data_IF_782638213151
#
_entry.id   IF_782638213151
#
_cell.length_a   1.000
_cell.length_b   1.000
_cell.length_c   1.000
_cell.angle_alpha   90.00
_cell.angle_beta   90.00
_cell.angle_gamma   90.00
#
_symmetry.space_group_name_H-M   'P 1'
#
loop_
_entity.id
_entity.type
_entity.pdbx_description
1 polymer ?
#
# COMPACT_ATOMS: atom_id res chain seq x y z
N UNK A 1 20.58 1.21 12.51
CA UNK A 1 21.26 1.13 10.94
C UNK A 1 20.79 2.33 9.49
N UNK A 2 21.51 2.18 8.83
CA UNK A 2 20.57 2.82 7.65
C UNK A 2 20.41 2.68 6.34
N UNK A 3 20.87 0.94 6.31
CA UNK A 3 20.98 0.58 5.43
C UNK A 3 20.74 -1.10 5.20
N UNK A 4 20.41 -2.21 4.48
CA UNK A 4 20.65 -3.66 4.86
C UNK A 4 22.05 -4.04 4.53
N UNK A 5 22.68 -4.76 5.61
CA UNK A 5 24.28 -4.94 5.41
C UNK A 5 24.30 -6.87 5.46
N UNK A 6 25.06 -7.25 4.54
CA UNK A 6 26.00 -8.92 4.59
C UNK A 6 26.97 -8.65 5.88
N UNK A 7 26.65 -9.40 6.66
CA UNK A 7 28.04 -9.22 7.87
C UNK A 7 28.91 -10.24 7.45
N UNK A 8 30.34 -9.48 7.07
CA UNK A 8 31.98 -9.94 7.33
C UNK A 8 32.39 -10.18 8.67
N UNK A 9 32.68 -9.18 9.32
CA UNK A 9 33.13 -9.58 10.68
C UNK A 9 31.90 -9.18 12.00
N UNK A 10 31.92 -10.03 12.78
CA UNK A 10 31.24 -9.91 13.95
C UNK A 10 31.85 -10.44 15.31
N UNK A 11 31.99 -9.41 16.02
CA UNK A 11 32.22 -9.71 17.45
C UNK A 11 31.53 -9.55 18.49
N UNK A 12 30.83 -10.42 18.95
CA UNK A 12 29.33 -10.70 20.19
C UNK A 12 28.43 -9.23 19.62
N UNK A 13 28.13 -9.43 18.41
CA UNK A 13 27.38 -8.62 17.99
C UNK A 13 25.92 -8.97 18.27
N UNK A 14 25.47 -8.11 18.45
CA UNK A 14 24.25 -8.62 18.58
C UNK A 14 23.20 -7.33 18.19
N UNK A 15 22.05 -7.53 17.47
CA UNK A 15 20.82 -6.72 17.39
C UNK A 15 19.61 -6.33 17.67
N UNK A 16 19.30 -5.47 17.70
CA UNK A 16 17.42 -5.85 17.60
C UNK A 16 16.52 -5.18 16.57
N UNK A 17 16.11 -5.97 16.24
CA UNK A 17 15.17 -5.91 15.37
C UNK A 17 13.43 -5.96 14.91
N UNK A 18 13.17 -5.27 16.72
CA UNK A 18 11.37 -5.29 16.77
C UNK A 18 11.00 -4.74 15.91
N UNK A 19 11.65 -3.64 14.80
CA UNK A 19 10.62 -2.95 14.12
C UNK A 19 10.11 -3.65 12.40
N UNK A 20 11.08 -4.87 12.71
CA UNK A 20 10.74 -5.95 11.16
C UNK A 20 10.00 -7.16 12.04
N UNK A 21 10.95 -8.02 13.03
CA UNK A 21 10.46 -9.06 13.58
C UNK A 21 8.99 -8.81 14.67
N UNK A 22 9.22 -7.86 15.22
CA UNK A 22 8.29 -7.85 16.66
C UNK A 22 8.31 -7.67 17.75
N UNK A 23 9.79 -8.69 17.36
CA UNK A 23 10.29 -9.09 18.97
C UNK A 23 11.42 -7.70 19.59
N UNK A 24 11.29 -7.64 20.60
CA UNK A 24 12.40 -6.81 21.57
C UNK A 24 13.30 -7.62 21.86
N UNK A 25 13.74 -8.73 22.22
CA UNK A 25 15.14 -10.08 22.48
C UNK A 25 15.95 -9.14 21.56
N UNK A 26 16.86 -8.59 21.50
CA UNK A 26 18.21 -8.30 21.38
C UNK A 26 18.53 -10.08 20.22
N UNK A 27 19.25 -10.14 19.15
CA UNK A 27 19.44 -11.67 18.25
C UNK A 27 20.91 -11.34 17.68
N UNK A 28 21.35 -12.39 18.45
CA UNK A 28 23.09 -12.69 18.07
C UNK A 28 23.24 -12.83 16.62
N UNK A 29 24.64 -12.13 16.04
CA UNK A 29 24.51 -11.82 14.48
C UNK A 29 26.10 -12.51 14.63
N UNK A 30 26.17 -13.14 12.74
CA UNK A 30 27.14 -14.10 13.19
C UNK A 30 27.76 -13.81 11.36
N UNK A 31 28.93 -14.57 10.84
CA UNK A 31 29.14 -14.16 9.44
C UNK A 31 28.42 -15.68 9.12
N UNK A 32 28.12 -16.88 9.50
CA UNK A 32 27.71 -18.14 8.49
C UNK A 32 27.08 -17.64 7.69
N UNK A 33 27.49 -18.23 6.17
CA UNK A 33 26.74 -19.16 5.43
C UNK A 33 24.97 -19.32 5.42
N UNK A 34 23.96 -19.06 5.68
CA UNK A 34 22.68 -19.62 5.55
C UNK A 34 22.23 -20.23 4.58
N UNK A 35 22.16 -21.77 4.33
CA UNK A 35 22.07 -22.92 2.78
C UNK A 35 20.55 -22.61 2.43
N UNK A 36 19.59 -22.07 3.58
CA UNK A 36 18.03 -22.09 3.04
C UNK A 36 17.60 -20.68 2.62
N UNK A 37 17.08 -20.60 0.96
CA UNK A 37 17.00 -18.97 0.71
C UNK A 37 15.23 -18.42 1.17
N UNK A 38 14.80 -19.72 1.68
CA UNK A 38 13.33 -19.36 2.34
C UNK A 38 13.42 -19.03 4.28
N UNK A 39 14.40 -18.74 4.04
CA UNK A 39 14.70 -18.20 5.68
C UNK A 39 13.82 -16.77 6.38
N UNK A 40 13.42 -16.69 7.15
CA UNK A 40 12.46 -16.05 7.65
C UNK A 40 13.54 -14.57 8.00
N UNK A 41 13.12 -13.11 7.56
CA UNK A 41 13.72 -12.13 8.39
C UNK A 41 14.51 -12.18 9.41
N UNK A 42 13.86 -12.35 10.62
CA UNK A 42 13.99 -12.62 11.85
C UNK A 42 15.37 -13.64 12.05
N UNK A 43 15.23 -14.52 11.53
CA UNK A 43 16.04 -15.89 11.22
C UNK A 43 17.54 -16.07 10.90
N UNK A 44 17.64 -14.96 9.93
CA UNK A 44 19.01 -14.03 9.21
C UNK A 44 20.27 -13.68 9.93
N UNK A 45 20.55 -14.40 10.67
CA UNK A 45 22.03 -14.13 11.73
C UNK A 45 23.09 -13.63 11.23
N UNK A 46 22.99 -13.66 9.54
CA UNK A 46 24.19 -13.28 8.78
C UNK A 46 23.99 -11.89 8.27
N UNK A 47 22.67 -11.11 8.84
CA UNK A 47 22.33 -9.83 7.83
C UNK A 47 22.11 -8.69 9.07
N UNK A 48 22.22 -7.68 9.12
CA UNK A 48 21.53 -6.50 9.49
C UNK A 48 20.77 -5.42 8.60
N UNK A 49 19.80 -5.10 9.14
CA UNK A 49 18.52 -4.52 8.61
C UNK A 49 18.30 -3.25 9.06
N UNK A 50 17.89 -2.37 7.99
CA UNK A 50 17.83 -1.46 8.49
C UNK A 50 16.91 -0.98 9.09
N UNK A 51 16.79 0.04 10.12
CA UNK A 51 16.04 0.66 10.91
C UNK A 51 15.91 -0.15 12.49
N UNK A 52 16.94 -1.35 12.31
CA UNK A 52 17.83 -1.86 13.77
C UNK A 52 18.79 -1.28 14.36
N UNK A 53 18.53 -1.41 15.58
CA UNK A 53 19.45 -1.01 16.75
C UNK A 53 21.07 -2.02 17.49
N UNK A 54 22.01 -1.63 17.07
CA UNK A 54 23.03 -2.37 17.61
C UNK A 54 22.99 -2.19 19.22
N UNK A 55 22.92 -3.20 19.80
CA UNK A 55 22.41 -3.15 21.51
C UNK A 55 23.40 -3.78 22.14
N UNK A 56 24.90 -4.57 21.13
CA UNK A 56 26.01 -4.94 22.10
C UNK A 56 27.24 -5.58 20.95
N UNK A 57 28.22 -5.26 21.50
CA UNK A 57 29.34 -5.86 20.30
C UNK A 57 29.88 -4.90 18.99
N UNK A 58 30.72 -5.54 17.89
CA UNK A 58 31.18 -4.39 16.62
C UNK A 58 30.68 -5.58 15.56
N UNK A 59 30.93 -5.04 14.58
CA UNK A 59 31.49 -5.53 13.33
C UNK A 59 31.82 -4.94 12.01
N UNK A 60 31.76 -5.47 10.93
CA UNK A 60 31.60 -4.94 9.40
C UNK A 60 30.77 -5.76 8.31
N UNK A 61 30.47 -4.98 7.26
CA UNK A 61 29.23 -5.33 7.02
C UNK A 61 29.46 -4.53 5.43
N UNK A 62 28.82 -5.44 4.15
CA UNK A 62 28.77 -5.02 3.10
C UNK A 62 27.42 -4.29 2.79
N UNK A 63 26.95 -3.40 2.27
CA UNK A 63 25.42 -2.58 2.15
C UNK A 63 25.16 -3.32 0.86
N UNK A 64 24.02 -4.72 0.62
CA UNK A 64 23.68 -5.07 -0.20
C UNK A 64 22.46 -4.11 -0.57
N UNK A 65 21.51 -3.70 0.37
CA UNK A 65 20.16 -2.84 -0.32
C UNK A 65 20.21 -1.11 0.61
N UNK A 66 19.38 -0.32 0.04
CA UNK A 66 19.30 1.12 0.28
C UNK A 66 18.08 0.96 -0.08
N UNK A 67 17.63 2.27 0.84
CA UNK A 67 16.28 2.98 0.38
C UNK A 67 14.94 2.02 0.67
N UNK A 68 14.47 2.40 -0.74
CA UNK A 68 13.22 1.35 -0.90
C UNK A 68 12.84 -0.23 -0.97
N UNK A 69 14.40 -0.53 -1.48
CA UNK A 69 14.56 -1.61 -1.48
C UNK A 69 14.78 -2.82 -0.48
N UNK A 70 15.20 -1.89 0.71
CA UNK A 70 15.76 -2.37 2.01
C UNK A 70 14.17 -3.09 2.74
N UNK A 71 14.38 -3.79 3.11
CA UNK A 71 13.08 -4.84 3.97
C UNK A 71 12.11 -4.02 4.63
N UNK A 72 12.58 -2.90 5.27
CA UNK A 72 11.89 -1.66 5.96
C UNK A 72 11.06 -0.76 4.73
N UNK A 73 12.03 -0.57 3.64
CA UNK A 73 11.63 0.05 2.57
C UNK A 73 10.33 -0.95 2.23
N UNK A 74 10.36 -2.02 0.96
CA UNK A 74 10.00 -2.57 0.80
C UNK A 74 8.20 -2.62 1.58
N UNK A 75 8.11 -2.65 2.74
CA UNK A 75 7.01 -2.82 4.01
C UNK A 75 6.24 -1.61 3.94
N UNK A 76 7.01 0.05 3.40
CA UNK A 76 6.59 0.78 3.40
C UNK A 76 6.10 1.05 2.32
N UNK A 77 6.40 0.32 1.02
CA UNK A 77 5.87 0.78 -0.69
C UNK A 77 4.59 -0.03 -0.16
N UNK A 78 4.59 -0.98 0.64
CA UNK A 78 3.34 -2.18 0.76
C UNK A 78 1.92 -1.65 1.07
N UNK A 79 2.52 -0.54 2.25
CA UNK A 79 1.64 0.40 3.03
C UNK A 79 1.51 1.58 2.09
N UNK A 80 1.66 1.90 1.48
CA UNK A 80 1.28 3.08 0.10
C UNK A 80 0.44 2.66 -0.77
N UNK A 81 0.93 1.82 -1.85
CA UNK A 81 -0.13 1.36 -2.85
C UNK A 81 -1.06 1.28 -1.65
N UNK A 82 -1.69 0.36 -0.69
CA UNK A 82 -2.54 0.30 0.30
C UNK A 82 -3.90 1.08 0.40
N UNK A 83 -3.20 2.36 0.71
CA UNK A 83 -3.27 3.53 1.27
C UNK A 83 -4.42 4.33 -0.33
N UNK A 84 -4.18 4.34 -1.52
CA UNK A 84 -4.78 4.68 -2.53
C UNK A 84 -6.10 3.77 -2.86
N UNK A 85 -6.27 2.64 -2.29
CA UNK A 85 -7.22 1.95 -3.01
C UNK A 85 -9.12 2.13 -2.06
N UNK A 86 -9.91 2.65 -2.97
CA UNK A 86 -10.93 2.82 -2.54
C UNK A 86 -11.87 2.25 -1.95
N UNK A 87 -12.32 2.27 -0.88
CA UNK A 87 -13.10 1.48 0.24
C UNK A 87 -14.23 0.26 -0.68
N UNK A 88 -14.34 -1.15 -0.40
CA UNK A 88 -15.76 -1.37 -1.17
C UNK A 88 -17.14 -1.13 -1.11
N UNK A 89 -16.77 -0.50 0.23
CA UNK A 89 -18.31 0.76 0.06
C UNK A 89 -18.47 1.44 -0.84
N UNK A 90 -17.07 2.40 -1.54
CA UNK A 90 -16.89 3.66 -1.89
C UNK A 90 -17.30 3.09 -3.65
N UNK A 91 -16.80 2.20 -4.03
CA UNK A 91 -17.22 1.41 -4.83
C UNK A 91 -18.53 1.13 -5.43
N UNK A 92 -19.19 0.76 -4.09
CA UNK A 92 -20.66 0.46 -4.39
C UNK A 92 -21.35 1.90 -4.44
N UNK A 93 -21.09 2.67 -3.97
CA UNK A 93 -21.80 3.87 -3.53
C UNK A 93 -21.57 4.54 -4.87
N UNK A 94 -20.39 4.60 -5.58
CA UNK A 94 -20.07 5.13 -6.78
C UNK A 94 -20.70 4.34 -8.18
N UNK A 95 -20.84 2.97 -7.72
CA UNK A 95 -21.94 2.63 -8.90
C UNK A 95 -23.14 2.46 -8.94
N UNK A 96 -23.65 2.81 -7.45
CA UNK A 96 -25.22 2.94 -7.52
C UNK A 96 -25.64 4.66 -8.03
N UNK A 97 -24.28 5.37 -7.74
CA UNK A 97 -24.44 6.83 -7.98
C UNK A 97 -24.82 6.86 -9.67
N UNK A 98 -24.16 6.37 -10.46
CA UNK A 98 -23.73 6.19 -11.66
C UNK A 98 -25.00 5.85 -12.70
N UNK A 99 -25.39 4.20 -11.67
CA UNK A 99 -26.65 3.65 -12.28
C UNK A 99 -28.00 4.73 -12.09
N UNK A 100 -28.22 5.54 -10.66
CA UNK A 100 -29.29 6.23 -10.48
C UNK A 100 -29.21 7.44 -11.36
N UNK A 101 -27.90 8.19 -11.59
CA UNK A 101 -27.84 8.93 -12.62
C UNK A 101 -27.62 8.60 -14.15
N UNK A 102 -27.59 7.68 -14.16
CA UNK A 102 -28.25 7.41 -15.99
C UNK A 102 -29.55 6.90 -15.86
N UNK A 103 -30.39 6.38 -15.01
CA UNK A 103 -31.67 6.35 -14.74
C UNK A 103 -32.61 7.89 -14.75
N UNK A 104 -31.62 8.73 -14.10
CA UNK A 104 -32.47 9.68 -14.22
C UNK A 104 -32.76 10.48 -14.99
N UNK A 105 -31.35 10.28 -16.15
CA UNK A 105 -31.19 11.43 -17.29
C UNK A 105 -32.12 10.31 -18.54
N UNK A 106 -32.03 8.82 -18.70
CA UNK A 106 -33.13 8.55 -19.49
C UNK A 106 -34.74 8.93 -18.97
N UNK A 107 -35.41 8.84 -17.78
CA UNK A 107 -36.20 9.57 -17.56
C UNK A 107 -36.50 11.25 -18.33
N UNK A 108 -35.47 11.96 -18.14
CA UNK A 108 -35.67 13.22 -18.41
C UNK A 108 -36.03 13.11 -20.13
N UNK A 109 -34.61 12.05 -20.72
CA UNK A 109 -35.29 12.32 -22.17
C UNK A 109 -36.64 11.57 -22.35
N UNK A 110 -36.99 10.54 -21.82
CA UNK A 110 -38.55 10.14 -21.91
C UNK A 110 -39.13 11.30 -21.94
N UNK A 111 -39.45 12.63 -20.55
CA UNK A 111 -40.03 13.21 -20.46
C UNK A 111 -40.66 14.25 -21.73
N UNK A 112 -38.77 14.62 -22.30
CA UNK A 112 -38.71 15.53 -23.40
C UNK A 112 -39.67 14.96 -24.39
N UNK A 113 -39.38 13.67 -24.91
CA UNK A 113 -39.40 13.32 -26.40
C UNK A 113 -41.12 13.09 -26.37
N UNK A 114 -41.55 12.77 -24.86
CA UNK A 114 -43.35 12.43 -24.98
C UNK A 114 -43.97 13.70 -25.05
N UNK A 115 -43.36 14.84 -24.46
CA UNK A 115 -43.32 16.30 -24.63
C UNK A 115 -43.64 16.98 -25.32
N UNK A 116 -42.46 16.45 -26.34
CA UNK A 116 -42.91 17.78 -28.06
C UNK A 116 -43.83 16.31 -28.67
N UNK A 117 -43.98 15.39 -28.81
CA UNK A 117 -44.66 14.26 -29.62
C UNK A 117 -46.27 14.83 -29.18
N UNK A 118 -47.02 15.23 -27.57
CA UNK A 118 -47.78 16.27 -27.75
C UNK A 118 -48.11 17.28 -27.85
N UNK A 119 -47.09 18.01 -28.86
CA UNK A 119 -47.17 19.37 -29.40
C UNK A 119 -46.80 20.77 -28.68
N UNK A 120 -46.36 20.30 -27.33
CA UNK A 120 -45.90 21.61 -26.68
C UNK A 120 -44.37 22.18 -26.91
N UNK A 121 -44.40 22.93 -26.74
CA UNK A 121 -43.49 23.97 -27.07
C UNK A 121 -41.91 23.75 -26.75
N UNK A 122 -40.82 23.28 -27.18
CA UNK A 122 -39.60 22.92 -27.07
C UNK A 122 -38.89 23.59 -25.85
N UNK A 123 -39.28 24.50 -25.90
CA UNK A 123 -38.35 25.16 -24.71
C UNK A 123 -38.78 24.66 -23.30
N UNK A 124 -40.60 25.13 -23.36
CA UNK A 124 -40.62 24.40 -22.10
C UNK A 124 -41.01 23.36 -21.53
N UNK A 125 -40.85 22.33 -22.33
CA UNK A 125 -40.07 21.07 -22.13
C UNK A 125 -38.53 20.73 -21.61
N UNK A 126 -38.11 21.65 -22.15
CA UNK A 126 -36.52 21.72 -21.98
C UNK A 126 -36.43 22.42 -20.50
N UNK A 127 -37.10 23.26 -20.14
CA UNK A 127 -37.15 23.81 -19.00
C UNK A 127 -37.71 23.17 -17.97
N UNK A 128 -38.78 21.99 -18.31
CA UNK A 128 -39.20 21.49 -17.18
C UNK A 128 -38.26 19.99 -17.38
N UNK A 129 -37.76 19.68 -18.26
CA UNK A 129 -36.94 18.60 -17.75
C UNK A 129 -35.36 18.82 -17.36
N UNK A 130 -34.56 19.99 -17.15
CA UNK A 130 -33.90 20.42 -16.22
C UNK A 130 -33.95 21.02 -15.00
N UNK A 131 -35.41 21.09 -14.75
CA UNK A 131 -36.16 21.36 -13.36
C UNK A 131 -36.21 20.24 -12.21
N UNK A 132 -36.24 18.88 -12.92
CA UNK A 132 -36.12 17.22 -12.65
C UNK A 132 -35.17 16.68 -12.18
#
# INVERSE_FOLDING_TARGET
MPADLRIIEAINLKSQESSLTGESVPVDKNTEIIKDASVGIGDRTNMLFSSSLITYGRGKGIVVETGMNTEVGKIATIINDTVGTATPLQIKLNKLGKTLGIAALAICIVIFVIGIAYGKNVIDMFMTAVSL
#
